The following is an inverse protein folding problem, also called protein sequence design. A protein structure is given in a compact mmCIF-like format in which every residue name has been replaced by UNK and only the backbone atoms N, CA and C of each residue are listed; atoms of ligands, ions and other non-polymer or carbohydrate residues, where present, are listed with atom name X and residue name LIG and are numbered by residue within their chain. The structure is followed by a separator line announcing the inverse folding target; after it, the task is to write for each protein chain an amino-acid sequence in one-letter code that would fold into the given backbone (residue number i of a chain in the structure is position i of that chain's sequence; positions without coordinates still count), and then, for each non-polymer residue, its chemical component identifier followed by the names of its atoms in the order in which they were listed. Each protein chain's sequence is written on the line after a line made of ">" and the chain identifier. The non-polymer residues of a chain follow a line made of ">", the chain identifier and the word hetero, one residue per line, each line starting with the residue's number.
data_IF_066073840544
#
_entry.id   IF_066073840544
#
_cell.length_a   1.000
_cell.length_b   1.000
_cell.length_c   1.000
_cell.angle_alpha   90.00
_cell.angle_beta   90.00
_cell.angle_gamma   90.00
#
_symmetry.space_group_name_H-M   'P 1'
#
loop_
_entity.id
_entity.type
_entity.pdbx_description
1 polymer ?
#
# COMPACT_ATOMS: atom_id res chain seq x y z
N UNK A 1 -26.79 12.88 11.86
CA UNK A 1 -25.81 12.81 12.91
C UNK A 1 -24.83 11.73 12.09
N UNK A 2 -23.65 12.53 11.61
CA UNK A 2 -22.64 12.13 11.40
C UNK A 2 -21.55 11.48 12.15
N UNK A 3 -21.35 10.19 12.08
CA UNK A 3 -20.52 9.26 12.71
C UNK A 3 -19.06 10.05 12.56
N UNK A 4 -18.30 10.96 13.68
CA UNK A 4 -16.96 10.88 13.73
C UNK A 4 -16.19 9.85 13.38
N UNK A 5 -15.11 9.31 12.80
CA UNK A 5 -14.65 8.04 12.64
C UNK A 5 -13.43 8.26 14.17
N UNK A 6 -13.66 7.02 14.79
CA UNK A 6 -12.96 7.07 15.73
C UNK A 6 -11.57 7.28 15.66
N UNK A 7 -10.69 7.88 16.18
CA UNK A 7 -9.31 8.04 16.03
C UNK A 7 -8.64 6.81 16.58
N UNK A 8 -7.98 6.39 14.71
CA UNK A 8 -7.36 4.88 14.56
C UNK A 8 -6.42 5.03 15.72
N UNK A 9 -6.31 3.73 17.19
CA UNK A 9 -5.52 3.53 18.01
C UNK A 9 -3.97 3.12 16.78
N UNK A 10 -2.95 4.53 17.29
CA UNK A 10 -1.93 4.19 16.96
C UNK A 10 -1.49 4.79 16.04
N UNK A 11 -1.95 5.44 14.93
CA UNK A 11 -1.88 6.12 13.90
C UNK A 11 -1.71 8.07 14.24
N UNK A 12 -1.10 9.46 14.50
CA UNK A 12 -1.05 9.78 14.81
C UNK A 12 -1.66 10.92 14.00
N UNK A 13 -2.56 11.89 14.25
CA UNK A 13 -3.43 12.80 12.73
C UNK A 13 -2.71 14.19 12.45
N UNK A 14 -1.87 14.10 11.26
CA UNK A 14 -1.45 14.85 10.79
C UNK A 14 -2.21 16.66 10.75
N UNK A 15 -1.89 17.13 11.27
CA UNK A 15 -2.73 18.86 11.81
C UNK A 15 -2.68 19.38 10.39
N UNK A 16 -2.29 19.59 9.39
CA UNK A 16 -2.27 20.18 8.09
C UNK A 16 -2.81 19.87 6.94
N UNK A 17 -2.82 18.30 7.18
CA UNK A 17 -3.55 17.48 6.30
C UNK A 17 -4.97 17.57 5.37
N UNK A 18 -6.11 18.64 5.74
CA UNK A 18 -7.22 18.86 4.77
C UNK A 18 -6.68 19.61 4.22
N UNK A 19 -5.83 20.64 4.71
CA UNK A 19 -5.37 21.85 4.24
C UNK A 19 -4.41 21.67 2.76
N UNK A 20 -3.55 20.77 3.27
CA UNK A 20 -2.61 20.17 1.71
C UNK A 20 -4.05 19.30 0.66
N UNK A 21 -4.99 18.88 1.20
CA UNK A 21 -6.05 18.06 0.34
C UNK A 21 -6.56 18.90 -0.23
N UNK A 22 -7.35 19.78 0.26
CA UNK A 22 -8.11 21.16 -0.32
C UNK A 22 -7.33 21.70 -1.31
N UNK A 23 -6.07 22.10 -0.70
CA UNK A 23 -4.93 23.31 -2.25
C UNK A 23 -5.20 22.52 -3.32
N UNK A 24 -4.79 21.30 -3.14
CA UNK A 24 -4.57 20.12 -4.12
C UNK A 24 -5.73 19.84 -4.99
N UNK A 25 -6.93 19.77 -4.70
CA UNK A 25 -8.10 19.70 -5.23
C UNK A 25 -8.46 21.08 -6.18
N UNK A 26 -8.30 21.96 -5.59
CA UNK A 26 -8.34 23.52 -6.07
C UNK A 26 -7.45 23.42 -7.09
N UNK A 27 -6.01 23.23 -7.73
CA UNK A 27 -5.14 23.26 -8.69
C UNK A 27 -5.16 22.22 -9.49
N UNK A 28 -5.87 20.97 -9.28
CA UNK A 28 -5.86 19.66 -9.69
C UNK A 28 -7.08 19.18 -10.56
N UNK A 29 -6.50 19.07 -11.86
CA UNK A 29 -7.94 17.83 -12.46
C UNK A 29 -8.90 17.01 -11.17
N UNK A 30 -9.82 17.37 -11.08
CA UNK A 30 -10.77 16.20 -10.56
C UNK A 30 -11.40 15.24 -11.31
N UNK A 31 -12.03 14.35 -10.69
CA UNK A 31 -12.76 13.14 -11.35
C UNK A 31 -14.43 13.99 -12.01
N UNK A 32 -14.31 13.22 -13.00
CA UNK A 32 -16.17 13.95 -13.73
C UNK A 32 -17.20 13.35 -12.82
N UNK A 33 -18.28 13.72 -13.25
CA UNK A 33 -19.29 12.83 -12.53
C UNK A 33 -19.76 11.65 -12.81
N UNK A 34 -18.99 11.07 -13.96
CA UNK A 34 -19.32 9.81 -14.23
C UNK A 34 -18.46 8.86 -13.28
N UNK A 35 -17.31 9.16 -13.11
CA UNK A 35 -16.24 8.90 -12.38
C UNK A 35 -16.40 9.32 -10.91
N UNK A 36 -16.96 9.73 -10.73
CA UNK A 36 -17.68 10.32 -8.78
C UNK A 36 -18.51 8.91 -8.23
N UNK A 37 -19.63 9.20 -9.64
CA UNK A 37 -20.79 7.96 -9.45
C UNK A 37 -20.10 6.29 -9.35
N UNK A 38 -18.85 5.97 -9.92
CA UNK A 38 -18.16 5.06 -9.85
C UNK A 38 -17.00 4.84 -8.54
N UNK A 39 -17.50 5.91 -7.47
CA UNK A 39 -16.63 6.08 -6.64
C UNK A 39 -14.91 6.57 -6.53
N UNK A 40 -14.87 7.16 -7.89
CA UNK A 40 -13.38 7.70 -7.94
C UNK A 40 -13.63 9.01 -6.94
N UNK A 41 -12.54 9.74 -6.19
CA UNK A 41 -12.29 10.66 -5.40
C UNK A 41 -11.50 11.70 -5.49
N UNK A 42 -10.45 11.59 -6.45
CA UNK A 42 -9.42 12.15 -7.26
C UNK A 42 -8.54 12.54 -5.40
N UNK A 43 -8.11 13.89 -4.73
CA UNK A 43 -7.24 13.86 -3.84
C UNK A 43 -8.37 13.92 -2.85
N UNK A 44 -8.34 12.99 -1.85
CA UNK A 44 -8.35 13.04 -0.76
C UNK A 44 -7.94 12.52 0.74
N UNK A 45 -8.21 12.53 1.83
CA UNK A 45 -7.83 11.88 2.97
C UNK A 45 -8.47 10.70 3.70
N UNK A 46 -7.12 10.19 4.14
CA UNK A 46 -7.78 9.04 5.66
C UNK A 46 -6.85 8.92 6.32
N UNK A 47 -6.98 9.46 7.80
CA UNK A 47 -6.24 9.67 8.88
C UNK A 47 -4.65 10.44 8.70
N UNK A 48 -3.96 10.40 8.20
CA UNK A 48 -2.47 10.82 7.64
C UNK A 48 -1.87 11.47 6.62
N UNK A 49 -1.97 10.55 5.67
CA UNK A 49 -1.93 10.69 4.10
C UNK A 49 -2.27 11.27 3.63
N UNK A 50 -2.02 12.26 2.60
CA UNK A 50 -2.95 12.04 0.94
C UNK A 50 -2.80 11.01 0.23
N UNK A 51 -4.10 10.83 -0.29
CA UNK A 51 -4.09 9.74 -1.19
C UNK A 51 -4.74 10.51 -2.65
N UNK A 52 -4.28 10.08 -3.56
CA UNK A 52 -4.97 10.51 -4.93
C UNK A 52 -5.99 8.93 -5.86
N UNK A 53 -6.91 9.82 -6.40
CA UNK A 53 -7.82 8.66 -6.94
C UNK A 53 -8.28 8.40 -7.84
N UNK A 54 -8.02 8.66 -9.13
CA UNK A 54 -8.30 8.56 -10.48
C UNK A 54 -7.72 7.62 -11.39
N UNK A 55 -9.19 7.48 -12.74
CA UNK A 55 -8.52 6.30 -13.48
C UNK A 55 -7.09 6.99 -14.70
N UNK A 56 -6.47 6.47 -14.83
CA UNK A 56 -4.80 6.17 -15.55
C UNK A 56 -3.90 6.63 -14.86
N UNK A 57 -4.04 6.70 -12.95
CA UNK A 57 -2.63 6.90 -12.51
C UNK A 57 -2.34 5.68 -12.08
N UNK A 58 -0.79 5.86 -12.27
CA UNK A 58 0.10 4.28 -11.74
C UNK A 58 0.04 5.27 -10.25
N UNK A 59 -0.14 4.00 -9.47
CA UNK A 59 -0.13 4.20 -7.92
C UNK A 59 0.63 3.29 -7.54
N UNK A 60 2.02 3.67 -6.89
CA UNK A 60 2.60 2.98 -5.74
C UNK A 60 2.04 2.51 -4.70
N UNK A 61 1.69 1.37 -4.06
CA UNK A 61 1.14 1.05 -2.80
C UNK A 61 1.55 0.06 -1.92
N UNK A 62 1.99 0.12 -0.90
CA UNK A 62 2.41 -0.11 0.34
C UNK A 62 1.44 -0.64 1.54
N UNK A 63 1.15 -1.95 1.38
CA UNK A 63 0.42 -2.21 2.38
C UNK A 63 1.07 -3.52 3.16
N UNK A 64 0.59 -3.79 4.59
CA UNK A 64 1.58 -4.41 6.00
C UNK A 64 0.21 -5.02 6.48
N UNK A 65 0.68 -6.13 7.02
CA UNK A 65 0.35 -7.34 8.63
C UNK A 65 -0.26 -5.65 9.29
N UNK A 66 -0.99 -6.30 10.00
CA UNK A 66 -1.54 -5.47 11.51
C UNK A 66 -0.69 -5.38 12.38
N UNK A 67 0.30 -6.19 13.01
CA UNK A 67 1.25 -6.47 13.80
C UNK A 67 2.83 -5.96 13.81
N UNK A 68 2.79 -5.06 12.24
CA UNK A 68 4.05 -4.68 11.62
C UNK A 68 4.72 -3.28 12.61
N UNK A 69 3.57 -3.13 13.32
CA UNK A 69 3.93 -1.45 13.97
C UNK A 69 3.65 -2.22 15.55
N UNK A 70 4.69 -2.61 16.48
CA UNK A 70 4.61 -2.94 17.46
C UNK A 70 3.44 -2.11 18.88
N UNK A 71 2.94 -1.97 19.57
CA UNK A 71 2.60 -1.82 20.57
C UNK A 71 3.73 -0.92 21.37
N UNK A 72 4.03 -2.17 21.59
CA UNK A 72 5.71 -1.30 22.78
C UNK A 72 6.59 -0.75 22.23
N UNK A 73 6.69 -0.50 20.76
CA UNK A 73 7.61 0.67 20.20
C UNK A 73 6.82 2.01 19.69
N UNK A 74 5.72 1.97 20.47
CA UNK A 74 5.02 3.30 20.07
C UNK A 74 5.55 4.63 19.39
N UNK A 75 6.08 4.76 20.52
CA UNK A 75 7.08 6.13 20.60
C UNK A 75 8.16 6.33 19.60
N UNK A 76 8.83 5.13 19.48
CA UNK A 76 9.70 5.23 18.35
C UNK A 76 9.24 5.41 17.02
N UNK A 77 7.99 4.52 16.73
CA UNK A 77 7.48 4.65 14.84
C UNK A 77 6.51 6.35 14.99
N UNK A 78 5.92 6.96 16.56
CA UNK A 78 5.51 7.95 16.45
C UNK A 78 6.23 8.70 15.74
N UNK A 79 7.39 9.07 16.16
CA UNK A 79 8.44 10.30 15.82
C UNK A 79 8.58 10.20 14.74
N UNK A 80 8.87 8.86 14.03
CA UNK A 80 8.91 9.29 12.40
C UNK A 80 7.95 9.70 11.79
N UNK A 81 6.82 9.69 12.36
CA UNK A 81 5.41 10.15 11.98
C UNK A 81 5.03 11.55 11.83
N UNK A 82 6.34 12.08 12.94
CA UNK A 82 6.09 13.67 13.48
C UNK A 82 7.47 14.58 11.97
N UNK A 83 8.19 13.72 11.68
CA UNK A 83 9.24 14.13 10.29
C UNK A 83 7.89 15.22 9.16
N UNK A 84 8.65 16.50 9.42
CA UNK A 84 7.96 17.85 8.76
C UNK A 84 8.10 16.80 7.32
N UNK A 85 9.83 16.64 6.64
CA UNK A 85 9.80 16.49 5.41
C UNK A 85 9.30 15.10 5.14
N UNK A 86 8.35 14.89 4.48
CA UNK A 86 8.16 13.78 3.84
C UNK A 86 8.62 12.26 3.03
N UNK A 87 9.77 13.02 2.56
CA UNK A 87 11.02 12.03 2.08
C UNK A 87 11.50 11.62 3.29
N UNK A 88 12.26 12.04 3.92
CA UNK A 88 12.39 11.75 5.25
C UNK A 88 11.31 10.42 5.58
N UNK A 89 10.67 10.97 5.85
CA UNK A 89 9.47 10.59 6.70
C UNK A 89 9.05 8.91 5.97
N UNK A 90 8.56 9.01 5.09
CA UNK A 90 8.94 7.60 4.02
C UNK A 90 10.27 6.30 4.10
N UNK A 91 11.39 7.26 4.08
CA UNK A 91 12.71 6.78 4.47
C UNK A 91 12.72 5.98 5.13
N UNK A 92 12.22 6.28 6.59
CA UNK A 92 12.56 6.00 7.92
C UNK A 92 11.43 5.06 7.85
N UNK A 93 10.03 5.34 7.52
CA UNK A 93 9.04 4.27 7.91
C UNK A 93 9.28 2.84 6.94
N UNK A 94 9.80 2.91 5.21
CA UNK A 94 10.33 1.91 4.94
C UNK A 94 11.10 1.23 5.77
N UNK A 95 12.15 1.98 6.31
CA UNK A 95 13.32 1.35 6.78
C UNK A 95 12.57 0.40 8.44
N UNK A 96 11.77 0.64 9.15
CA UNK A 96 10.66 0.15 10.22
C UNK A 96 10.20 -0.78 9.77
N UNK A 97 9.66 -0.86 8.51
CA UNK A 97 8.75 -2.19 8.00
C UNK A 97 10.00 -2.94 7.64
N UNK A 98 11.67 -2.98 6.63
CA UNK A 98 12.26 -3.82 6.70
C UNK A 98 13.08 -4.56 7.71
N UNK A 99 12.48 -4.19 8.94
CA UNK A 99 13.30 -4.60 9.84
C UNK A 99 12.74 -5.93 10.68
N UNK A 100 11.54 -5.78 9.91
CA UNK A 100 10.20 -7.38 10.12
C UNK A 100 9.75 -7.50 11.30
N UNK A 101 9.83 -6.51 12.12
CA UNK A 101 8.90 -6.78 13.56
C UNK A 101 7.76 -7.08 13.57
N UNK A 102 6.76 -7.78 14.41
CA UNK A 102 5.81 -9.20 14.00
C UNK A 102 5.88 -9.87 13.26
N UNK A 103 4.61 -10.55 12.91
CA UNK A 103 4.55 -12.18 12.49
C UNK A 103 5.23 -11.76 10.93
N UNK A 104 6.02 -12.84 10.56
CA UNK A 104 6.36 -12.70 9.01
C UNK A 104 5.24 -13.87 8.45
N UNK A 105 4.13 -13.59 8.35
CA UNK A 105 2.96 -14.33 7.67
C UNK A 105 2.77 -14.57 6.35
N UNK A 106 3.91 -13.76 5.53
CA UNK A 106 3.90 -13.68 3.90
C UNK A 106 5.12 -14.36 4.03
N UNK A 107 6.04 -15.29 4.88
CA UNK A 107 6.88 -16.11 4.44
C UNK A 107 6.60 -17.61 4.58
N UNK A 108 5.36 -17.92 5.20
CA UNK A 108 4.50 -19.14 4.56
C UNK A 108 4.34 -19.26 2.95
N UNK A 109 4.63 -20.28 2.44
CA UNK A 109 4.21 -20.03 1.09
C UNK A 109 3.11 -20.31 0.92
N UNK A 110 2.15 -21.22 1.84
CA UNK A 110 0.97 -21.42 1.14
C UNK A 110 0.15 -19.93 1.09
N UNK A 111 0.41 -19.20 2.29
CA UNK A 111 -0.16 -17.94 2.65
C UNK A 111 0.47 -16.53 1.40
N UNK A 112 1.44 -16.75 0.92
CA UNK A 112 2.22 -15.72 -0.32
C UNK A 112 1.97 -16.08 -1.52
N UNK A 113 1.59 -17.67 -1.87
CA UNK A 113 1.06 -18.00 -2.99
C UNK A 113 0.17 -17.69 -3.14
N UNK A 114 -1.01 -17.27 -2.11
CA UNK A 114 -2.57 -17.16 -2.38
C UNK A 114 -2.63 -15.46 -1.94
N UNK A 115 -1.81 -14.75 -1.89
CA UNK A 115 -1.35 -12.97 -1.83
C UNK A 115 -1.19 -12.97 -3.12
N UNK A 116 -0.01 -13.87 -3.77
CA UNK A 116 0.04 -13.70 -5.35
C UNK A 116 -0.93 -14.00 -5.95
N UNK A 117 -1.73 -14.55 -5.65
CA UNK A 117 -2.57 -15.03 -7.00
C UNK A 117 -4.05 -14.12 -6.88
N UNK A 118 -4.10 -13.42 -5.37
CA UNK A 118 -5.35 -12.37 -5.10
C UNK A 118 -4.75 -11.21 -5.70
N UNK A 119 -3.50 -10.92 -6.21
CA UNK A 119 -3.11 -9.56 -6.64
C UNK A 119 -3.56 -9.67 -8.13
N UNK A 120 -3.09 -10.86 -8.40
CA UNK A 120 -3.32 -11.28 -10.20
C UNK A 120 -4.75 -11.50 -10.69
N UNK A 121 -5.66 -11.57 -9.72
CA UNK A 121 -6.79 -12.17 -10.43
C UNK A 121 -7.60 -11.31 -11.30
N UNK A 122 -7.84 -10.17 -11.22
CA UNK A 122 -8.51 -8.96 -11.86
C UNK A 122 -7.64 -8.46 -12.40
N UNK A 123 -6.25 -8.48 -12.57
CA UNK A 123 -5.41 -8.05 -13.65
C UNK A 123 -5.79 -7.79 -14.93
N UNK A 124 -5.49 -6.61 -16.08
CA UNK A 124 -6.32 -6.34 -17.31
C UNK A 124 -7.64 -6.38 -17.07
N UNK A 125 -8.69 -6.45 -15.80
CA UNK A 125 -9.93 -6.18 -16.08
C UNK A 125 -10.42 -5.08 -15.15
N UNK A 126 -9.82 -4.58 -13.29
CA UNK A 126 -10.28 -4.07 -12.46
C UNK A 126 -8.90 -2.68 -12.07
N UNK A 127 -8.19 -3.39 -12.77
CA UNK A 127 -6.37 -2.64 -12.70
C UNK A 127 -5.33 -3.26 -13.97
N UNK A 128 -4.50 -2.43 -13.94
CA UNK A 128 -3.08 -3.30 -14.83
C UNK A 128 -2.06 -3.52 -13.66
N UNK A 129 -1.75 -4.20 -13.49
CA UNK A 129 -0.08 -4.38 -12.35
C UNK A 129 0.84 -4.27 -13.45
N UNK A 130 1.95 -3.18 -12.79
CA UNK A 130 2.98 -2.98 -13.40
C UNK A 130 4.04 -3.88 -12.65
N UNK A 131 4.05 -4.00 -11.68
CA UNK A 131 5.14 -4.45 -10.64
C UNK A 131 4.65 -5.05 -9.25
N UNK A 132 4.99 -6.11 -8.72
CA UNK A 132 4.81 -5.90 -7.53
C UNK A 132 5.92 -6.84 -6.83
N UNK A 133 6.25 -7.03 -5.26
CA UNK A 133 6.89 -8.25 -4.32
C UNK A 133 5.95 -7.86 -3.02
N UNK A 134 5.84 -9.40 -2.57
CA UNK A 134 5.56 -9.33 -1.51
C UNK A 134 7.10 -9.80 -0.54
N UNK A 135 7.12 -9.01 0.65
CA UNK A 135 7.70 -9.15 1.47
C UNK A 135 7.35 -9.71 3.00
N UNK A 136 8.08 -10.29 3.88
CA UNK A 136 7.72 -11.03 4.95
C UNK A 136 6.30 -10.66 5.67
N UNK A 137 6.18 -9.11 5.83
CA UNK A 137 5.66 -8.33 6.74
C UNK A 137 4.52 -7.92 5.99
N UNK A 138 4.85 -7.18 4.74
CA UNK A 138 4.18 -6.20 3.33
C UNK A 138 4.00 -6.25 2.55
N UNK A 139 3.53 -5.78 1.39
CA UNK A 139 3.17 -5.91 0.18
C UNK A 139 3.69 -4.68 -0.35
N UNK A 140 4.58 -4.39 -1.24
CA UNK A 140 4.65 -3.55 -2.26
C UNK A 140 3.86 -3.89 -3.71
N UNK A 141 3.16 -3.07 -4.25
CA UNK A 141 2.47 -3.03 -5.56
C UNK A 141 2.29 -1.77 -6.35
N UNK A 142 2.89 -1.77 -7.29
CA UNK A 142 2.71 -0.81 -8.52
C UNK A 142 1.31 -0.95 -9.58
N UNK A 143 0.74 -0.37 -9.31
CA UNK A 143 -0.42 -0.46 -10.65
C UNK A 143 -0.82 0.63 -11.03
N UNK A 144 -1.84 0.57 -12.64
CA UNK A 144 -2.52 1.59 -13.05
C UNK A 144 -4.12 1.51 -12.90
N UNK A 145 -4.92 2.66 -11.73
CA UNK A 145 -5.84 2.18 -11.60
C UNK A 145 -6.82 2.17 -13.19
N UNK A 146 -8.07 1.94 -13.43
CA UNK A 146 -8.60 1.73 -14.05
C UNK A 146 -10.38 2.25 -14.16
N UNK A 147 -10.69 0.89 -14.09
CA UNK A 147 -12.35 1.00 -13.93
C UNK A 147 -12.42 0.95 -12.54
N UNK A 148 -11.73 0.43 -11.54
CA UNK A 148 -11.98 0.40 -10.43
C UNK A 148 -11.53 1.34 -9.36
N UNK A 149 -11.95 2.32 -8.10
CA UNK A 149 -11.44 3.12 -7.56
C UNK A 149 -10.14 2.33 -7.03
N UNK A 150 -8.98 2.69 -6.61
CA UNK A 150 -7.96 2.43 -6.30
C UNK A 150 -8.13 1.86 -4.72
N UNK A 151 -9.35 2.47 -3.85
CA UNK A 151 -9.20 2.18 -2.37
C UNK A 151 -10.25 1.06 -2.21
N UNK A 152 -11.04 0.67 -3.59
CA UNK A 152 -12.10 -0.59 -3.24
C UNK A 152 -10.94 -1.74 -4.11
N UNK A 153 -10.19 -1.43 -4.90
CA UNK A 153 -9.00 -2.43 -5.07
C UNK A 153 -8.05 -3.05 -3.91
N UNK A 154 -7.82 -2.55 -3.51
CA UNK A 154 -6.99 -2.48 -2.14
C UNK A 154 -8.16 -3.04 -0.87
N UNK A 155 -9.32 -2.54 -0.92
CA UNK A 155 -10.36 -3.29 0.28
C UNK A 155 -10.26 -4.66 -0.34
N UNK A 156 -10.54 -5.12 -1.49
CA UNK A 156 -10.95 -6.29 -2.28
C UNK A 156 -9.56 -7.24 -2.17
N UNK A 157 -8.69 -6.91 -2.57
CA UNK A 157 -7.20 -7.32 -2.16
C UNK A 157 -7.15 -7.65 -0.80
N UNK A 158 -7.42 -6.79 0.37
CA UNK A 158 -7.38 -6.47 1.77
C UNK A 158 -8.12 -8.16 2.32
N UNK A 159 -9.67 -7.67 1.70
CA UNK A 159 -10.82 -8.53 2.54
C UNK A 159 -10.52 -9.88 2.01
N UNK A 160 -10.22 -10.60 0.62
CA UNK A 160 -9.87 -11.37 0.76
C UNK A 160 -8.75 -12.75 0.70
N UNK A 161 -7.75 -12.17 0.80
CA UNK A 161 -6.29 -12.60 1.89
C UNK A 161 -6.68 -12.84 3.11
N UNK A 162 -6.83 -11.43 3.64
CA UNK A 162 -7.14 -11.61 5.27
C UNK A 162 -7.97 -13.05 5.46
N UNK A 163 -9.06 -13.16 4.88
CA UNK A 163 -10.10 -14.53 5.47
C UNK A 163 -9.21 -15.67 5.11
N UNK A 164 -8.83 -15.88 3.83
CA UNK A 164 -8.09 -16.34 3.49
C UNK A 164 -6.94 -16.79 4.16
N UNK A 165 -5.75 -16.14 4.59
CA UNK A 165 -4.58 -16.81 5.04
C UNK A 165 -5.14 -16.74 6.34
N UNK A 166 -6.13 -16.32 7.24
CA UNK A 166 -6.86 -16.60 8.56
C UNK A 166 -6.98 -18.09 8.94
N UNK A 167 -8.00 -18.53 7.82
CA UNK A 167 -8.08 -20.10 7.68
C UNK A 167 -6.88 -21.04 7.45
N UNK A 168 -5.85 -20.33 6.54
CA UNK A 168 -4.84 -21.03 6.12
C UNK A 168 -4.27 -21.35 7.22
N UNK A 169 -3.91 -20.32 8.18
CA UNK A 169 -2.84 -20.36 9.41
C UNK A 169 -3.54 -20.46 11.07
N UNK A 170 -4.93 -20.65 10.52
CA UNK A 170 -5.79 -21.21 11.53
C UNK A 170 -6.05 -20.21 13.16
N UNK A 171 -5.85 -19.46 12.36
CA UNK A 171 -6.34 -17.71 13.51
C UNK A 171 -7.36 -17.02 12.98
N UNK A 172 -7.78 -16.54 13.89
CA UNK A 172 -8.95 -14.93 13.65
C UNK A 172 -8.50 -13.97 14.12
N UNK A 173 -9.21 -12.60 13.51
CA UNK A 173 -8.92 -11.32 14.07
C UNK A 173 -8.09 -10.40 12.99
N UNK A 174 -7.14 -9.57 13.47
CA UNK A 174 -6.74 -8.59 12.52
C UNK A 174 -5.99 -8.99 11.37
N UNK A 175 -5.69 -9.50 10.09
CA UNK A 175 -4.64 -9.46 8.91
C UNK A 175 -3.71 -8.79 8.72
N UNK A 176 -4.35 -7.94 7.76
CA UNK A 176 -3.25 -6.41 7.64
C UNK A 176 -3.98 -5.97 8.32
N UNK A 177 -3.13 -4.55 8.44
CA UNK A 177 -3.56 -3.32 9.09
C UNK A 177 -4.41 -2.62 8.54
N UNK A 178 -5.40 -1.69 8.81
CA UNK A 178 -6.48 -0.91 8.05
C UNK A 178 -5.83 0.05 7.15
N UNK A 179 -5.22 0.93 6.74
CA UNK A 179 -4.83 1.65 5.85
C UNK A 179 -3.76 1.04 5.40
N UNK A 180 -3.52 1.82 4.11
CA UNK A 180 -2.14 1.49 2.96
C UNK A 180 -1.67 2.73 2.75
N UNK A 181 -0.16 3.12 2.01
CA UNK A 181 0.63 4.46 1.55
C UNK A 181 0.33 4.05 0.19
N UNK A 182 0.35 5.06 -0.29
CA UNK A 182 0.53 5.56 -1.89
C UNK A 182 0.82 6.51 -2.01
N UNK A 183 1.70 6.33 -3.36
CA UNK A 183 1.93 7.86 -4.44
C UNK A 183 1.81 7.43 -5.96
N UNK A 184 1.70 8.33 -6.32
CA UNK A 184 1.16 8.54 -7.46
C UNK A 184 2.75 8.44 -8.72
N UNK A 185 2.68 7.80 -9.53
CA UNK A 185 3.91 8.24 -10.76
C UNK A 185 3.60 9.25 -11.05
N UNK A 186 4.57 9.75 -11.64
CA UNK A 186 4.40 11.63 -12.24
C UNK A 186 4.84 11.28 -13.54
N UNK A 187 5.33 10.39 -14.16
CA UNK A 187 6.31 10.05 -15.45
C UNK A 187 6.69 9.07 -15.42
N UNK A 188 7.29 8.32 -16.59
CA UNK A 188 7.83 6.91 -17.07
C UNK A 188 9.33 7.02 -15.77
N UNK A 189 9.69 7.92 -15.66
CA UNK A 189 11.04 7.93 -15.28
C UNK A 189 10.62 7.48 -13.57
N UNK A 190 10.03 8.12 -12.88
CA UNK A 190 9.42 7.96 -11.60
C UNK A 190 8.86 6.34 -11.91
N UNK A 191 7.64 6.06 -12.48
CA UNK A 191 7.53 4.96 -12.66
C UNK A 191 8.49 3.75 -13.06
N UNK A 192 9.38 3.91 -14.02
CA UNK A 192 10.90 2.57 -13.95
C UNK A 192 11.82 2.70 -12.92
N UNK A 193 11.99 3.69 -12.04
CA UNK A 193 12.92 4.09 -10.62
C UNK A 193 11.93 3.06 -9.51
N UNK A 194 10.80 3.40 -9.60
CA UNK A 194 9.21 2.37 -8.32
C UNK A 194 9.57 1.08 -8.90
N UNK A 195 9.35 0.71 -9.95
CA UNK A 195 9.94 -0.76 -10.94
C UNK A 195 11.31 -1.31 -9.88
N UNK A 196 12.46 -0.66 -10.02
CA UNK A 196 13.44 -1.25 -9.61
C UNK A 196 13.92 -1.21 -8.58
N UNK A 197 13.19 -0.29 -7.60
CA UNK A 197 13.04 -0.51 -6.31
C UNK A 197 11.88 -1.93 -5.55
N UNK A 198 10.95 -1.92 -6.22
CA UNK A 198 10.25 -3.09 -6.17
C UNK A 198 10.73 -4.70 -6.16
N UNK A 199 11.56 -4.17 -7.55
CA UNK A 199 12.58 -6.16 -7.41
C UNK A 199 13.48 -5.91 -6.80
N UNK A 200 14.12 -4.98 -6.37
CA UNK A 200 15.36 -4.86 -5.27
C UNK A 200 15.10 -4.97 -4.03
N UNK A 201 13.46 -4.57 -3.55
CA UNK A 201 13.19 -4.43 -2.15
C UNK A 201 14.17 -5.84 -1.55
N UNK A 202 13.37 -7.19 -2.19
CA UNK A 202 14.57 -8.55 -1.42
C UNK A 202 15.94 -8.66 -1.33
N UNK A 203 16.05 -8.08 -1.93
CA UNK A 203 17.71 -8.08 -2.13
C UNK A 203 17.92 -6.95 -0.98
N UNK A 204 17.62 -5.80 -0.93
CA UNK A 204 18.15 -4.91 -0.15
C UNK A 204 17.65 -5.76 1.40
N UNK A 205 16.63 -6.35 1.39
CA UNK A 205 16.65 -6.43 2.68
C UNK A 205 16.92 -8.26 3.26
N UNK A 206 17.81 -8.44 2.16
CA UNK A 206 18.72 -9.48 2.67
C UNK A 206 17.86 -11.14 2.34
N UNK A 207 16.92 -11.14 1.82
CA UNK A 207 16.33 -12.60 1.47
C UNK A 207 17.06 -13.15 0.44
N UNK A 208 17.43 -12.31 -0.46
CA UNK A 208 17.85 -12.94 -2.14
C UNK A 208 19.06 -12.46 -1.88
N UNK A 209 20.15 -13.33 -2.71
CA UNK A 209 21.31 -11.97 -3.23
C UNK A 209 21.16 -11.33 -4.97
N UNK A 210 20.03 -12.22 -5.92
CA UNK A 210 19.52 -11.55 -6.98
C UNK A 210 17.93 -11.68 -6.62
N UNK A 211 17.20 -10.13 -7.34
CA UNK A 211 15.79 -10.31 -7.23
C UNK A 211 15.22 -11.42 -7.99
N UNK A 212 16.09 -11.77 -8.86
CA UNK A 212 15.10 -13.30 -9.40
C UNK A 212 15.22 -14.41 -8.83
N UNK A 213 15.86 -14.53 -7.68
CA UNK A 213 15.74 -15.81 -6.81
C UNK A 213 14.30 -15.33 -6.45
N UNK A 214 13.53 -14.61 -6.11
CA UNK A 214 12.49 -13.78 -4.80
C UNK A 214 11.11 -14.40 -5.76
N UNK A 215 10.48 -15.69 -5.17
CA UNK A 215 9.70 -16.06 -6.34
C UNK A 215 8.00 -15.35 -5.87
N UNK A 216 8.27 -14.11 -4.93
CA UNK A 216 7.45 -13.91 -5.26
C UNK A 216 7.19 -12.24 -5.98
N UNK A 217 8.47 -11.84 -6.40
CA UNK A 217 9.00 -10.51 -6.98
C UNK A 217 7.58 -10.76 -8.54
N UNK A 218 6.97 -10.40 -8.71
CA UNK A 218 5.76 -9.75 -10.16
C UNK A 218 6.69 -8.99 -10.72
N UNK A 219 6.88 -9.24 -12.39
CA UNK A 219 7.08 -8.13 -13.14
C UNK A 219 5.70 -7.67 -14.48
N UNK A 220 5.21 -7.12 -15.02
CA UNK A 220 4.64 -7.26 -16.09
C UNK A 220 5.46 -6.97 -17.10
N UNK A 221 5.17 -7.67 -18.34
CA UNK A 221 5.91 -7.56 -19.25
C UNK A 221 7.68 -7.61 -19.51
N UNK A 222 8.00 -8.79 -18.64
CA UNK A 222 9.63 -9.69 -18.54
C UNK A 222 9.66 -9.76 -20.28
N UNK A 223 10.70 -9.43 -20.27
CA UNK A 223 10.98 -10.38 -21.59
C UNK A 223 11.28 -11.78 -21.45
#
# INVERSE_FOLDING_TARGET
>A
MQRIPQSQEGVPHRPKLRETVKNQREHCLNPDQAEQMLGFRGWNERGYIPHRDEPGLTQFVTFRLGDSFPAELQHEWETIFQLEDERERRLQLESWIDLGLGAWHLQDKGVAEMVYQTLRHFDGQRYHLRAFTLMPNHVHVLFEVTTVPMHQVIKSWKQYSSNRANQLLGRTGTFWQADYWDTYMRDAEHEARTIRYIRNNPVKAGLVTDWKQWPWTYLANEP
#
